data_IF_344111422549
#
_entry.id   IF_344111422549
#
_cell.length_a   1.000
_cell.length_b   1.000
_cell.length_c   1.000
_cell.angle_alpha   90.00
_cell.angle_beta   90.00
_cell.angle_gamma   90.00
#
_symmetry.space_group_name_H-M   'P 1'
#
loop_
_entity.id
_entity.type
_entity.pdbx_description
1 polymer ?
#
# COMPACT_ATOMS: atom_id res chain seq x y z
N UNK A 1 -12.51 -11.12 3.96
CA UNK A 1 -11.36 -9.54 3.66
C UNK A 1 -10.10 -10.37 2.93
N UNK A 2 -9.90 -8.98 1.36
CA UNK A 2 -8.70 -9.28 0.98
C UNK A 2 -7.39 -8.83 1.36
N UNK A 3 -6.59 -9.78 1.64
CA UNK A 3 -4.75 -9.46 2.15
C UNK A 3 -4.19 -8.76 1.02
N UNK A 4 -3.46 -7.57 1.30
CA UNK A 4 -2.94 -6.88 -0.06
C UNK A 4 -1.24 -7.10 0.09
N UNK A 5 -0.78 -7.11 1.27
CA UNK A 5 0.39 -7.08 1.57
C UNK A 5 0.23 -8.01 2.92
N UNK A 6 1.64 -8.92 2.76
CA UNK A 6 2.07 -9.22 3.93
C UNK A 6 3.62 -8.50 4.35
N UNK A 7 3.48 -8.26 5.67
CA UNK A 7 4.94 -7.74 5.76
C UNK A 7 5.44 -7.89 6.94
N UNK A 8 6.86 -7.28 7.07
CA UNK A 8 7.14 -7.78 8.38
C UNK A 8 7.59 -6.18 9.16
N UNK A 9 7.67 -5.89 10.06
CA UNK A 9 7.79 -4.97 11.10
C UNK A 9 9.29 -5.29 11.92
N UNK A 10 9.95 -4.49 11.83
CA UNK A 10 11.37 -4.50 12.90
C UNK A 10 11.20 -3.15 13.39
N UNK A 11 11.93 -2.78 14.77
CA UNK A 11 12.14 -2.20 15.72
C UNK A 11 13.59 -2.76 16.56
N UNK A 12 14.83 -2.61 16.35
CA UNK A 12 16.09 -2.80 16.67
C UNK A 12 16.10 -4.22 16.85
N UNK A 13 15.92 -5.32 17.35
CA UNK A 13 16.12 -6.83 17.49
C UNK A 13 14.78 -7.99 18.08
N UNK A 14 13.53 -6.61 17.45
CA UNK A 14 12.34 -7.32 17.66
C UNK A 14 11.57 -6.82 16.20
N UNK A 15 10.84 -8.26 16.05
CA UNK A 15 9.96 -7.84 14.36
C UNK A 15 8.66 -9.04 14.80
N UNK A 16 7.98 -8.47 13.98
CA UNK A 16 6.49 -8.87 14.03
C UNK A 16 5.94 -8.73 12.90
N UNK A 17 5.13 -9.58 12.30
CA UNK A 17 4.56 -9.82 11.00
C UNK A 17 3.25 -9.54 10.91
N UNK A 18 2.85 -9.00 10.03
CA UNK A 18 1.18 -8.40 9.71
C UNK A 18 0.68 -8.78 8.72
N UNK A 19 -0.57 -8.81 8.15
CA UNK A 19 -1.06 -9.05 7.20
C UNK A 19 -1.57 -7.22 7.32
N UNK A 20 -2.22 -6.57 5.73
CA UNK A 20 -2.58 -5.33 5.42
C UNK A 20 -3.62 -5.60 4.42
N UNK A 21 -4.48 -5.04 4.52
CA UNK A 21 -5.20 -4.00 5.40
C UNK A 21 -5.13 -4.78 7.08
N UNK A 22 -5.25 -3.73 7.73
CA UNK A 22 -4.52 -3.95 9.50
C UNK A 22 -5.96 -3.35 9.83
N UNK A 23 -6.63 -3.61 11.38
CA UNK A 23 -7.47 -2.90 12.17
C UNK A 23 -6.67 -1.64 12.76
N UNK A 24 -7.62 -0.99 13.55
CA UNK A 24 -6.58 -0.15 14.48
C UNK A 24 -6.19 -0.60 15.83
N UNK A 25 -7.11 -1.94 15.98
CA UNK A 25 -6.46 -2.33 17.62
C UNK A 25 -5.21 -3.39 16.70
N UNK A 26 -4.76 -3.49 15.65
CA UNK A 26 -4.18 -4.76 15.12
C UNK A 26 -2.87 -3.65 15.33
N UNK A 27 -3.07 -2.73 14.49
CA UNK A 27 -1.56 -1.64 14.31
C UNK A 27 -1.31 -1.37 16.00
N UNK A 28 -1.99 -1.09 16.95
CA UNK A 28 -1.60 -0.54 18.19
C UNK A 28 -1.21 -1.76 19.31
N UNK A 29 -1.31 -3.16 18.85
CA UNK A 29 -0.94 -4.55 19.17
C UNK A 29 0.44 -4.40 18.95
N UNK A 30 0.56 -3.94 17.65
CA UNK A 30 1.97 -4.34 17.06
C UNK A 30 3.02 -3.28 17.66
N UNK A 31 2.68 -2.35 17.96
CA UNK A 31 3.43 -1.19 18.53
C UNK A 31 3.77 -1.49 19.52
N UNK A 32 2.86 -2.08 20.44
CA UNK A 32 3.13 -2.12 21.70
C UNK A 32 4.07 -3.17 21.79
N UNK A 33 4.28 -4.58 21.31
CA UNK A 33 5.23 -5.34 21.33
C UNK A 33 6.26 -5.53 20.33
N UNK A 34 6.49 -4.00 19.52
CA UNK A 34 7.74 -3.93 19.21
C UNK A 34 8.07 -2.83 20.32
N UNK A 35 7.71 -1.92 20.76
CA UNK A 35 8.26 -1.52 22.30
C UNK A 35 8.26 0.19 22.04
N UNK A 36 7.62 0.20 20.55
CA UNK A 36 7.77 1.25 19.61
C UNK A 36 6.73 2.62 20.55
N UNK A 37 7.67 3.60 20.30
CA UNK A 37 7.18 5.12 21.16
C UNK A 37 7.33 6.17 19.80
N UNK A 38 6.26 7.16 20.14
CA UNK A 38 5.67 7.96 18.96
C UNK A 38 6.78 8.25 17.72
N UNK A 39 7.91 8.36 18.78
CA UNK A 39 9.37 9.65 17.35
C UNK A 39 10.05 8.36 16.64
N UNK A 40 9.57 7.30 16.90
CA UNK A 40 10.51 6.04 16.51
C UNK A 40 9.54 5.22 14.87
N UNK A 41 10.23 5.54 13.57
CA UNK A 41 9.50 4.73 12.67
C UNK A 41 10.09 3.28 12.96
N UNK A 42 9.15 2.57 12.76
CA UNK A 42 10.10 0.74 12.78
C UNK A 42 10.00 0.57 11.09
N UNK A 43 11.26 0.06 10.79
CA UNK A 43 11.37 -0.73 9.61
C UNK A 43 10.16 -1.66 9.07
N UNK A 44 9.98 -1.18 7.77
CA UNK A 44 8.91 -2.29 7.04
C UNK A 44 9.15 -2.74 5.73
N UNK A 45 8.81 -3.98 5.62
CA UNK A 45 9.32 -4.91 4.46
C UNK A 45 8.16 -5.53 4.30
N UNK A 46 7.94 -5.44 2.73
CA UNK A 46 6.79 -6.24 2.10
C UNK A 46 7.34 -7.62 2.08
N UNK A 47 7.02 -8.88 2.23
CA UNK A 47 7.39 -10.06 1.75
C UNK A 47 6.41 -11.10 0.73
N UNK A 48 5.45 -10.83 0.86
CA UNK A 48 4.07 -11.00 -0.06
C UNK A 48 3.01 -10.32 -0.76
N UNK A 49 2.80 -10.01 -1.77
CA UNK A 49 1.77 -9.17 -1.98
C UNK A 49 0.73 -10.03 -2.32
N UNK A 50 -0.67 -9.72 -2.24
CA UNK A 50 -1.94 -10.28 -2.66
C UNK A 50 -2.22 -10.24 -3.76
N UNK A 51 -2.92 -11.32 -4.19
CA UNK A 51 -3.28 -11.82 -5.86
C UNK A 51 -4.21 -10.68 -6.43
N UNK A 52 -3.56 -10.12 -7.51
CA UNK A 52 -3.65 -9.08 -8.67
C UNK A 52 -2.63 -7.66 -8.24
N UNK A 53 -2.19 -7.82 -7.12
CA UNK A 53 -1.13 -6.75 -6.56
C UNK A 53 0.45 -6.90 -6.92
N UNK A 54 0.47 -8.48 -7.22
CA UNK A 54 2.23 -8.89 -7.33
C UNK A 54 3.05 -7.62 -8.32
N UNK A 55 2.43 -7.41 -9.32
CA UNK A 55 3.55 -6.05 -10.27
C UNK A 55 3.65 -5.17 -9.63
N UNK A 56 3.06 -4.25 -8.11
CA UNK A 56 3.90 -3.36 -7.27
C UNK A 56 5.15 -3.54 -7.08
N UNK A 57 5.55 -4.96 -6.95
CA UNK A 57 6.93 -5.24 -6.17
C UNK A 57 7.92 -4.99 -7.27
N UNK A 58 7.53 -4.25 -8.40
CA UNK A 58 8.16 -4.01 -9.42
C UNK A 58 8.70 -2.56 -9.05
N UNK A 59 7.63 -1.95 -8.99
CA UNK A 59 7.51 -0.36 -9.45
C UNK A 59 7.29 0.15 -7.79
N UNK A 60 7.00 0.09 -7.01
CA UNK A 60 6.60 0.08 -5.62
C UNK A 60 8.90 0.58 -4.75
N UNK A 61 8.28 1.98 -4.18
CA UNK A 61 9.57 2.53 -3.44
C UNK A 61 9.64 1.87 -2.21
N UNK A 62 10.55 0.95 -2.08
CA UNK A 62 10.58 -0.13 -0.66
C UNK A 62 11.52 0.65 0.54
N UNK A 63 12.40 1.65 -0.03
CA UNK A 63 13.17 1.96 0.57
C UNK A 63 12.60 3.01 1.74
N UNK A 64 11.26 4.09 1.46
CA UNK A 64 10.87 4.82 2.76
C UNK A 64 8.98 4.25 2.44
N UNK A 65 8.97 3.12 3.41
CA UNK A 65 7.76 2.67 3.38
C UNK A 65 7.17 3.16 5.08
N UNK A 66 5.97 3.82 5.34
CA UNK A 66 5.41 3.62 6.32
C UNK A 66 4.47 3.34 6.11
N UNK A 67 3.77 2.76 7.68
CA UNK A 67 3.29 1.70 8.03
C UNK A 67 1.94 1.90 8.03
N UNK A 68 1.96 3.16 8.48
CA UNK A 68 0.05 3.78 8.21
C UNK A 68 -0.18 4.12 6.97
N UNK A 69 0.74 4.67 6.18
CA UNK A 69 0.41 4.98 5.01
C UNK A 69 0.46 3.66 3.77
N UNK A 70 1.28 2.91 4.24
CA UNK A 70 0.78 1.70 3.50
C UNK A 70 -0.47 0.68 3.90
N UNK A 71 -0.45 0.68 5.14
CA UNK A 71 -1.85 -0.01 5.64
C UNK A 71 -3.10 1.03 5.22
N UNK A 72 -3.11 2.11 4.53
CA UNK A 72 -4.18 2.97 3.88
C UNK A 72 -4.18 2.55 2.74
N UNK A 73 -2.94 2.46 2.12
CA UNK A 73 -3.26 2.08 0.61
C UNK A 73 -3.96 0.90 0.35
N UNK A 74 -3.48 -0.19 1.25
CA UNK A 74 -3.78 -1.82 1.53
C UNK A 74 -5.39 -1.82 1.89
N UNK A 75 -5.88 -0.88 2.54
CA UNK A 75 -7.07 -0.48 2.88
C UNK A 75 -8.18 -0.59 1.16
N UNK A 76 -7.57 0.73 0.91
CA UNK A 76 -8.36 1.37 -0.27
C UNK A 76 -7.38 0.24 -1.58
N UNK A 77 -6.79 -0.54 -1.53
CA UNK A 77 -6.87 -1.49 -2.40
C UNK A 77 -8.12 -3.11 -2.36
N UNK A 78 -8.19 -3.58 -0.75
CA UNK A 78 -8.85 -4.40 -0.33
C UNK A 78 -10.14 -4.10 -0.80
N UNK A 79 -10.77 -3.31 -1.51
CA UNK A 79 -11.87 -2.71 -1.45
C UNK A 79 -12.57 -3.08 -3.20
N UNK A 80 -10.70 -2.86 -3.99
CA UNK A 80 -11.60 -2.54 -5.42
C UNK A 80 -12.18 -3.80 -6.20
N UNK A 81 -12.70 -3.26 -7.01
CA UNK A 81 -13.52 -3.94 -8.32
C UNK A 81 -12.75 -4.31 -9.34
N UNK A 82 -13.02 -4.58 -9.99
CA UNK A 82 -11.77 -5.18 -11.00
C UNK A 82 -11.74 -3.95 -11.92
N UNK A 83 -12.94 -2.75 -12.18
CA UNK A 83 -12.96 -1.80 -13.27
C UNK A 83 -12.26 -0.56 -11.71
N UNK A 84 -12.14 -0.75 -10.70
CA UNK A 84 -10.80 0.31 -10.43
C UNK A 84 -9.39 -0.13 -10.17
N UNK A 85 -9.33 -1.66 -10.15
CA UNK A 85 -8.13 -2.20 -10.31
C UNK A 85 -7.33 -1.93 -11.64
N UNK A 86 -8.42 -2.36 -12.91
CA UNK A 86 -7.67 -1.52 -14.21
C UNK A 86 -7.53 -0.38 -14.72
N UNK A 87 -7.88 0.48 -13.33
CA UNK A 87 -7.95 2.41 -13.71
C UNK A 87 -6.65 2.74 -12.60
N UNK A 88 -6.92 1.53 -12.05
CA UNK A 88 -5.32 1.81 -10.91
C UNK A 88 -4.10 1.62 -11.94
N UNK A 89 -3.84 0.34 -12.04
CA UNK A 89 -3.18 -0.19 -13.20
C UNK A 89 -2.95 1.13 -14.06
N UNK A 90 -3.06 1.35 -14.45
CA UNK A 90 -3.24 2.33 -16.08
C UNK A 90 -3.03 3.32 -15.77
N UNK A 91 -3.01 4.04 -14.29
CA UNK A 91 -2.74 5.08 -13.58
C UNK A 91 -1.01 5.16 -13.66
N UNK A 92 -0.67 3.97 -13.05
CA UNK A 92 0.67 3.23 -12.65
C UNK A 92 1.54 3.53 -13.86
N UNK A 93 1.04 2.60 -14.62
CA UNK A 93 1.71 2.43 -16.07
C UNK A 93 1.52 4.04 -17.06
N UNK A 94 1.01 4.52 -16.90
CA UNK A 94 1.16 6.10 -16.98
C UNK A 94 2.31 6.79 -16.05
N UNK A 95 2.06 6.99 -15.41
CA UNK A 95 2.92 7.33 -14.53
C UNK A 95 4.54 6.93 -15.10
N UNK A 96 4.49 5.63 -15.30
CA UNK A 96 6.33 4.93 -15.51
C UNK A 96 6.51 5.31 -16.83
N UNK A 97 5.50 5.31 -17.37
CA UNK A 97 5.96 6.29 -19.02
C UNK A 97 6.01 7.37 -18.96
N UNK A 98 6.19 8.18 -17.97
CA UNK A 98 6.65 9.70 -17.74
C UNK A 98 7.68 9.63 -16.97
N UNK A 99 7.91 8.70 -16.03
CA UNK A 99 9.15 8.65 -15.38
C UNK A 99 9.40 7.33 -14.63
N UNK A 100 10.69 6.70 -15.23
CA UNK A 100 11.16 5.31 -15.24
C UNK A 100 11.32 5.45 -13.42
N UNK A 101 11.36 5.99 -12.53
CA UNK A 101 12.04 6.26 -11.35
C UNK A 101 10.66 5.00 -10.09
N UNK A 102 10.81 4.76 -9.20
CA UNK A 102 9.68 3.87 -8.16
C UNK A 102 9.07 5.13 -7.83
N UNK A 103 7.85 4.29 -7.62
CA UNK A 103 6.72 4.79 -7.22
C UNK A 103 6.44 4.83 -5.26
N UNK A 104 6.18 6.05 -4.69
CA UNK A 104 6.20 6.21 -3.83
C UNK A 104 4.86 5.54 -2.59
N UNK A 105 4.51 5.42 -1.80
CA UNK A 105 3.57 4.56 -1.27
C UNK A 105 2.01 5.81 -1.70
N UNK A 106 2.63 6.74 -0.97
CA UNK A 106 1.79 8.43 -1.24
C UNK A 106 1.27 8.46 -2.43
N UNK A 107 2.64 8.25 -3.56
CA UNK A 107 1.76 8.80 -4.92
C UNK A 107 0.76 7.53 -5.05
N UNK A 108 0.67 6.11 -4.96
CA UNK A 108 0.34 4.96 -5.37
C UNK A 108 -1.39 5.22 -4.30
N UNK A 109 -1.47 5.61 -3.14
CA UNK A 109 -2.15 6.24 -2.15
C UNK A 109 -3.19 7.05 -3.22
N UNK A 110 -2.52 8.19 -3.74
CA UNK A 110 -3.26 9.09 -4.48
C UNK A 110 -4.16 8.41 -5.97
N UNK A 111 -3.38 7.62 -6.71
CA UNK A 111 -4.09 6.87 -7.52
C UNK A 111 -5.02 6.20 -7.12
N UNK A 112 -5.15 5.44 -5.82
CA UNK A 112 -5.98 4.53 -5.96
C UNK A 112 -7.76 5.54 -5.12
N UNK A 113 -7.10 7.14 -4.92
CA UNK A 113 -8.15 7.72 -4.70
C UNK A 113 -8.89 8.68 -6.07
N UNK A 114 -7.89 8.48 -7.68
CA UNK A 114 -8.21 8.61 -8.46
C UNK A 114 -9.15 7.86 -9.45
N UNK A 115 -9.39 6.70 -9.32
CA UNK A 115 -10.18 5.62 -9.73
C UNK A 115 -11.44 6.19 -10.07
N UNK A 116 -12.24 6.54 -9.15
CA UNK A 116 -13.34 7.49 -9.09
C UNK A 116 -13.45 8.16 -10.12
N UNK A 117 -12.35 9.23 -10.37
CA UNK A 117 -12.83 10.20 -11.42
C UNK A 117 -12.72 9.72 -12.25
N UNK A 118 -11.78 8.46 -12.85
CA UNK A 118 -11.65 7.96 -14.27
C UNK A 118 -13.02 7.20 -14.48
N UNK A 119 -13.92 6.87 -13.72
CA UNK A 119 -15.05 6.32 -13.92
C UNK A 119 -15.96 7.57 -14.23
N UNK A 120 -15.67 8.33 -13.89
CA UNK A 120 -17.04 9.36 -14.28
C UNK A 120 -17.41 10.28 -15.51
N UNK A 121 -15.84 10.38 -15.80
CA UNK A 121 -15.18 11.07 -17.11
C UNK A 121 -16.08 10.16 -18.38
N UNK A 122 -15.76 8.83 -18.31
CA UNK A 122 -15.94 8.10 -19.44
C UNK A 122 -17.56 8.55 -19.96
N UNK A 123 -18.41 8.21 -19.09
CA UNK A 123 -19.64 8.29 -19.63
C UNK A 123 -20.29 9.85 -19.80
N UNK A 124 -19.45 10.96 -19.84
CA UNK A 124 -20.05 11.57 -20.08
C UNK A 124 -19.37 12.22 -21.62
N UNK A 125 -18.62 11.74 -22.22
CA UNK A 125 -18.22 12.40 -23.79
C UNK A 125 -19.00 11.28 -24.60
#
# INVERSE_FOLDING_TARGET
MNKVFAIEICNKDREVELQLPATDYQLLDVMEKLGIIEEVKPSVSIYQYGEGFENLADVLDHNNLDLFELNALAGRLSQFELEDLIAFHSLVITRLEQREDDISVRELLDFSHSTDCCEVRPGIE
#
